data_IF_793112595147
#
_entry.id   IF_793112595147
#
_cell.length_a   1.000
_cell.length_b   1.000
_cell.length_c   1.000
_cell.angle_alpha   90.00
_cell.angle_beta   90.00
_cell.angle_gamma   90.00
#
_symmetry.space_group_name_H-M   'P 1'
#
loop_
_entity.id
_entity.type
_entity.pdbx_description
1 polymer ?
#
# COMPACT_ATOMS: atom_id res chain seq x y z
N UNK A 1 -14.93 3.43 -6.90
CA UNK A 1 -13.72 3.13 -6.75
C UNK A 1 -12.77 4.22 -6.91
N UNK A 2 -11.75 4.04 -5.82
CA UNK A 2 -11.06 5.31 -6.25
C UNK A 2 -9.71 4.93 -4.54
N UNK A 3 -8.71 5.91 -5.00
CA UNK A 3 -7.49 6.11 -3.85
C UNK A 3 -7.44 7.25 -4.06
N UNK A 4 -7.27 7.64 -2.84
CA UNK A 4 -7.13 8.94 -2.05
C UNK A 4 -5.70 9.21 -1.48
N UNK A 5 -5.02 10.38 -1.49
CA UNK A 5 -3.73 10.03 -0.92
C UNK A 5 -3.61 10.98 0.38
N UNK A 6 -3.11 10.85 1.45
CA UNK A 6 -3.18 11.61 2.54
C UNK A 6 -2.04 12.01 2.87
N UNK A 7 -1.27 13.00 3.20
CA UNK A 7 0.23 13.97 3.43
C UNK A 7 0.03 14.08 4.90
N UNK A 8 0.53 14.14 5.96
CA UNK A 8 1.02 14.08 7.27
C UNK A 8 1.33 15.42 6.85
N UNK A 9 0.82 16.90 7.85
CA UNK A 9 1.43 17.68 7.99
C UNK A 9 3.14 17.59 8.08
N UNK A 10 3.98 16.53 8.75
CA UNK A 10 5.46 16.33 8.72
C UNK A 10 5.93 16.05 7.83
N UNK A 11 4.84 15.75 6.54
CA UNK A 11 5.30 14.52 5.52
C UNK A 11 6.35 13.43 5.51
N UNK A 12 6.25 12.98 6.67
CA UNK A 12 6.41 11.87 7.27
C UNK A 12 5.55 10.69 7.19
N UNK A 13 4.71 10.63 6.96
CA UNK A 13 3.49 9.50 6.61
C UNK A 13 2.79 10.26 5.19
N UNK A 14 2.96 9.09 4.80
CA UNK A 14 2.17 9.06 3.11
C UNK A 14 0.93 7.64 3.03
N UNK A 15 -0.19 8.55 3.27
CA UNK A 15 -1.43 7.08 3.48
C UNK A 15 -2.39 6.88 2.41
N UNK A 16 -2.69 5.74 1.66
CA UNK A 16 -2.82 5.70 0.52
C UNK A 16 -4.68 4.92 0.82
N UNK A 17 -5.92 6.14 0.41
CA UNK A 17 -6.68 5.08 1.24
C UNK A 17 -7.54 4.29 0.13
N UNK A 18 -7.44 3.31 0.09
CA UNK A 18 -7.86 2.90 -0.81
C UNK A 18 -9.45 1.79 -0.98
N UNK A 19 -10.08 2.07 -1.79
CA UNK A 19 -11.76 2.21 -1.90
C UNK A 19 -12.11 1.24 -2.98
N UNK A 20 -12.78 0.02 -3.03
CA UNK A 20 -13.68 -0.61 -4.01
C UNK A 20 -12.58 -1.67 -4.72
N UNK A 21 -11.97 -1.70 -5.98
CA UNK A 21 -11.06 -2.98 -6.43
C UNK A 21 -9.78 -2.82 -6.47
N UNK A 22 -8.49 -3.11 -5.96
CA UNK A 22 -7.21 -2.81 -6.09
C UNK A 22 -6.56 -3.20 -7.11
N UNK A 23 -6.50 -2.84 -8.41
CA UNK A 23 -6.05 -3.66 -9.65
C UNK A 23 -4.48 -2.91 -10.11
N UNK A 24 -4.93 -3.05 -11.61
CA UNK A 24 -3.35 -2.60 -12.38
C UNK A 24 -3.95 -0.47 -12.85
N UNK A 25 -5.37 -0.15 -12.85
CA UNK A 25 -5.49 0.60 -13.10
C UNK A 25 -5.46 1.83 -12.22
N UNK A 26 -5.33 1.70 -10.76
CA UNK A 26 -4.79 2.40 -9.54
C UNK A 26 -3.60 2.06 -9.52
N UNK A 27 -3.03 1.03 -9.42
CA UNK A 27 -1.79 1.38 -9.29
C UNK A 27 -0.82 2.05 -9.76
N UNK A 28 -1.03 2.58 -11.07
CA UNK A 28 -0.38 3.29 -11.25
C UNK A 28 -0.06 4.87 -11.37
N UNK A 29 -1.32 5.24 -10.61
CA UNK A 29 -0.90 7.03 -9.87
C UNK A 29 -0.62 6.76 -8.72
N UNK A 30 -0.42 5.56 -7.96
CA UNK A 30 -0.15 5.11 -6.51
C UNK A 30 1.37 5.21 -6.47
N UNK A 31 2.27 4.61 -7.34
CA UNK A 31 3.52 4.70 -7.61
C UNK A 31 4.35 5.95 -7.91
N UNK A 32 3.15 6.88 -8.80
CA UNK A 32 4.15 8.07 -9.16
C UNK A 32 3.88 9.37 -7.93
N UNK A 33 2.25 8.94 -6.87
CA UNK A 33 2.55 9.85 -6.14
C UNK A 33 3.83 9.01 -4.86
N UNK A 34 3.93 7.81 -4.95
CA UNK A 34 4.82 7.35 -3.58
C UNK A 34 6.39 7.97 -4.12
N UNK A 35 7.03 7.99 -5.43
CA UNK A 35 8.13 8.78 -6.27
C UNK A 35 8.28 10.01 -5.84
N UNK A 36 7.16 10.70 -6.13
CA UNK A 36 7.24 12.15 -5.71
C UNK A 36 7.39 12.42 -4.42
N UNK A 37 6.92 12.05 -3.57
CA UNK A 37 6.60 12.08 -1.97
C UNK A 37 7.61 11.46 -1.29
N UNK A 38 8.81 10.45 -2.18
CA UNK A 38 9.81 9.38 -1.43
C UNK A 38 11.18 10.05 -0.98
N UNK A 39 10.96 10.64 0.19
CA UNK A 39 12.26 10.89 1.05
C UNK A 39 12.22 9.32 1.87
N UNK A 40 13.62 9.75 2.44
CA UNK A 40 14.32 8.82 3.14
C UNK A 40 13.71 8.44 4.94
N UNK A 41 12.61 9.37 5.20
CA UNK A 41 11.59 9.52 6.59
C UNK A 41 10.58 8.95 5.90
N UNK A 42 9.94 8.76 4.80
CA UNK A 42 8.42 8.57 4.80
C UNK A 42 8.08 7.28 4.56
N UNK A 43 7.31 7.06 5.71
CA UNK A 43 6.23 5.96 6.41
C UNK A 43 5.15 5.80 5.21
N UNK A 44 5.32 4.65 4.33
CA UNK A 44 3.57 4.29 3.59
C UNK A 44 3.05 3.73 4.49
N UNK A 45 1.75 3.83 4.20
CA UNK A 45 0.39 3.49 4.63
C UNK A 45 -0.49 3.33 3.86
N UNK A 46 -0.79 1.75 3.94
CA UNK A 46 -1.81 1.33 2.51
C UNK A 46 -3.36 1.30 3.29
N UNK A 47 -4.47 2.13 4.03
CA UNK A 47 -5.63 2.15 4.08
C UNK A 47 -7.16 1.37 3.58
N UNK A 48 -7.16 -0.30 3.96
CA UNK A 48 -8.27 -0.62 3.18
C UNK A 48 -9.38 0.03 3.40
N UNK A 49 -10.25 -0.03 2.72
CA UNK A 49 -11.79 -0.21 3.34
C UNK A 49 -12.41 -1.27 3.19
N UNK A 50 -13.08 -1.51 4.15
CA UNK A 50 -14.03 -3.00 4.70
C UNK A 50 -14.36 -3.63 3.00
N UNK A 51 -14.61 -2.69 2.23
CA UNK A 51 -15.03 -3.87 0.71
C UNK A 51 -14.24 -3.24 -0.24
N UNK A 52 -12.98 -3.69 -0.03
CA UNK A 52 -12.14 -3.64 -0.52
C UNK A 52 -11.43 -5.13 -1.17
N UNK A 53 -11.48 -4.97 -2.01
CA UNK A 53 -11.16 -6.65 -3.15
C UNK A 53 -9.69 -6.42 -3.63
N UNK A 54 -8.55 -6.84 -3.14
CA UNK A 54 -7.56 -6.87 -4.11
C UNK A 54 -6.90 -8.09 -4.64
N UNK A 55 -6.91 -7.68 -6.10
CA UNK A 55 -6.29 -9.02 -6.98
C UNK A 55 -5.21 -9.26 -7.22
N UNK A 56 -4.60 -10.30 -7.90
CA UNK A 56 -3.35 -10.51 -7.90
C UNK A 56 -2.02 -8.94 -8.08
N UNK A 57 -2.96 -8.02 -9.40
CA UNK A 57 -2.48 -7.32 -9.78
C UNK A 57 -2.15 -6.27 -8.67
N UNK A 58 -2.94 -6.00 -7.47
CA UNK A 58 -3.21 -4.88 -6.67
C UNK A 58 -1.85 -5.34 -5.68
N UNK A 59 -1.41 -6.88 -5.50
CA UNK A 59 -0.65 -7.60 -4.36
C UNK A 59 0.80 -7.17 -4.98
N UNK A 60 1.01 -7.59 -6.47
CA UNK A 60 2.48 -6.61 -7.18
C UNK A 60 2.25 -5.33 -6.76
N UNK A 61 1.43 -4.64 -6.83
CA UNK A 61 2.08 -3.24 -6.45
C UNK A 61 2.83 -2.60 -5.29
N UNK A 62 1.83 -3.61 -4.22
CA UNK A 62 2.19 -3.61 -3.05
C UNK A 62 4.03 -4.14 -2.96
N UNK A 63 4.24 -4.92 -3.10
CA UNK A 63 5.28 -5.86 -3.57
C UNK A 63 6.04 -4.86 -3.58
N UNK A 64 5.73 -3.84 -5.14
CA UNK A 64 6.79 -3.05 -5.87
C UNK A 64 7.04 -1.76 -5.19
N UNK A 65 6.06 -1.39 -4.15
CA UNK A 65 6.30 -0.27 -3.30
C UNK A 65 7.76 -0.73 -2.06
N UNK A 66 7.04 -1.93 -1.59
CA UNK A 66 7.67 -2.20 -0.45
C UNK A 66 9.28 -2.51 -0.87
N UNK A 67 9.15 -3.21 -2.19
CA UNK A 67 11.27 -3.23 -2.88
C UNK A 67 11.52 -1.95 -2.95
N UNK A 68 10.82 -0.62 -3.81
CA UNK A 68 11.22 0.49 -3.99
C UNK A 68 12.31 1.03 -3.06
N UNK A 69 11.36 1.02 -1.65
CA UNK A 69 11.58 1.56 -0.53
C UNK A 69 12.83 0.80 0.41
N UNK A 70 12.88 -0.29 0.52
CA UNK A 70 13.48 -0.97 1.17
C UNK A 70 12.75 -1.01 3.11
N UNK A 71 11.61 -0.09 2.93
CA UNK A 71 11.23 0.12 3.96
C UNK A 71 9.95 -0.96 4.33
N UNK A 72 9.35 -0.39 5.81
CA UNK A 72 8.47 -1.06 6.17
C UNK A 72 6.66 -0.76 5.55
N UNK A 73 6.11 -1.13 5.03
CA UNK A 73 5.16 -0.84 4.12
C UNK A 73 3.98 -0.92 5.75
N UNK A 74 3.05 -0.33 5.71
CA UNK A 74 2.31 -0.48 7.16
C UNK A 74 0.70 -0.67 6.05
N UNK A 75 0.00 -1.51 6.45
CA UNK A 75 -1.16 -2.40 5.72
C UNK A 75 -2.26 -2.12 7.20
N UNK A 76 -3.27 -1.51 6.59
CA UNK A 76 -4.24 -0.93 7.87
C UNK A 76 -5.30 -1.25 7.48
N UNK A 77 -6.61 -1.80 8.47
CA UNK A 77 -7.75 -2.12 7.73
C UNK A 77 -7.63 -3.35 6.55
N UNK A 78 -6.46 -4.27 6.41
CA UNK A 78 -5.98 -5.08 5.61
C UNK A 78 -7.21 -6.13 5.24
N UNK A 79 -8.21 -6.60 4.34
CA UNK A 79 -9.02 -7.68 4.44
C UNK A 79 -7.94 -9.15 4.72
N UNK A 80 -9.01 -9.90 5.40
CA UNK A 80 -8.25 -10.96 5.59
C UNK A 80 -7.61 -12.16 4.30
N UNK A 81 -8.40 -12.34 3.33
CA UNK A 81 -7.89 -12.73 2.17
C UNK A 81 -6.29 -12.15 1.72
N UNK A 82 -6.03 -10.93 1.97
CA UNK A 82 -5.07 -9.95 1.72
C UNK A 82 -4.00 -10.26 2.49
N UNK A 83 -4.01 -10.39 3.81
CA UNK A 83 -3.51 -10.91 5.27
C UNK A 83 -2.95 -11.92 4.45
N UNK A 84 -3.85 -13.24 4.33
CA UNK A 84 -2.68 -14.31 4.32
C UNK A 84 -2.88 -14.82 2.95
N UNK A 85 -2.62 -14.13 1.78
CA UNK A 85 -1.60 -13.67 0.81
C UNK A 85 -0.20 -13.54 1.05
N UNK A 86 -0.27 -12.46 1.83
CA UNK A 86 0.95 -11.48 2.43
C UNK A 86 1.95 -12.67 3.06
N UNK A 87 1.25 -13.33 4.41
CA UNK A 87 1.57 -13.83 5.08
C UNK A 87 2.57 -15.66 4.70
N UNK A 88 1.65 -16.03 3.41
CA UNK A 88 2.17 -16.93 2.34
C UNK A 88 3.13 -16.51 1.57
N UNK A 89 3.65 -15.23 1.53
CA UNK A 89 4.74 -14.48 0.18
C UNK A 89 5.53 -14.03 1.21
N UNK A 90 7.40 -13.81 0.03
CA UNK A 90 8.35 -13.05 0.84
C UNK A 90 7.87 -11.96 1.06
N UNK A 91 6.79 -11.57 0.76
CA UNK A 91 6.32 -10.28 1.55
C UNK A 91 6.46 -9.72 2.82
N UNK A 92 6.37 -10.86 4.33
CA UNK A 92 5.87 -11.25 5.17
C UNK A 92 6.98 -10.24 5.90
N UNK A 93 8.15 -10.00 5.04
CA UNK A 93 9.11 -9.47 6.39
C UNK A 93 9.52 -7.77 5.99
N UNK A 94 8.82 -7.80 4.23
CA UNK A 94 8.45 -6.12 4.60
C UNK A 94 7.28 -5.23 4.60
N UNK A 95 5.96 -5.81 5.18
CA UNK A 95 4.76 -5.47 4.98
C UNK A 95 4.63 -5.36 6.59
N UNK A 96 4.04 -4.51 7.31
CA UNK A 96 3.66 -4.65 8.95
C UNK A 96 2.30 -4.27 8.61
N UNK A 97 1.51 -5.51 8.99
CA UNK A 97 -0.17 -5.39 9.12
C UNK A 97 -0.79 -5.39 10.14
N UNK A 98 -1.17 -3.47 10.80
CA UNK A 98 -1.82 -3.49 11.79
C UNK A 98 -3.03 -3.32 12.36
#
# INVERSE_FOLDING_TARGET
>A
MGISTLVSDDKKKLTFQVSGNMDFSIVRPLFGTANDYASDETTFIINFDKQTNVHDSGLGAILHLAEIKHESIRLENCPKEVSAKIENSSLKELVYIA
#
